data_IF_773858359245
#
_entry.id   IF_773858359245
#
_cell.length_a   1.000
_cell.length_b   1.000
_cell.length_c   1.000
_cell.angle_alpha   90.00
_cell.angle_beta   90.00
_cell.angle_gamma   90.00
#
_symmetry.space_group_name_H-M   'P 1'
#
loop_
_entity.id
_entity.type
_entity.pdbx_description
1 polymer ?
#
# COMPACT_ATOMS: atom_id res chain seq x y z
N UNK A 1 -3.68 -14.65 1.81
CA UNK A 1 -2.52 -15.50 0.96
C UNK A 1 -1.17 -15.75 2.34
N UNK A 2 -0.33 -14.97 2.97
CA UNK A 2 0.36 -15.00 3.80
C UNK A 2 -0.01 -15.87 4.67
N UNK A 3 -1.29 -15.26 5.49
CA UNK A 3 -1.43 -15.85 6.77
C UNK A 3 -2.20 -17.54 6.68
N UNK A 4 -2.64 -17.33 5.29
CA UNK A 4 -2.81 -19.43 4.51
C UNK A 4 -1.91 -19.88 4.87
N UNK A 5 -0.97 -19.58 3.87
CA UNK A 5 0.25 -20.24 3.91
C UNK A 5 1.24 -20.69 5.13
N UNK A 6 1.67 -19.74 6.22
CA UNK A 6 2.13 -19.82 7.91
C UNK A 6 1.21 -20.64 8.85
N UNK A 7 -0.01 -20.55 7.88
CA UNK A 7 -1.13 -22.01 8.53
C UNK A 7 -1.06 -23.40 7.92
N UNK A 8 -0.87 -23.02 7.05
CA UNK A 8 -0.36 -24.42 6.28
C UNK A 8 0.74 -24.91 6.75
N UNK A 9 1.54 -24.04 6.81
CA UNK A 9 2.94 -24.79 6.99
C UNK A 9 3.00 -25.23 8.71
N UNK A 10 2.60 -24.47 9.23
CA UNK A 10 2.00 -24.42 10.69
C UNK A 10 1.39 -25.80 11.02
N UNK A 11 0.39 -26.06 10.47
CA UNK A 11 -0.18 -27.31 10.71
C UNK A 11 0.66 -28.85 10.13
N UNK A 12 0.92 -28.49 8.73
CA UNK A 12 1.93 -29.88 8.55
C UNK A 12 2.99 -29.85 9.57
N UNK A 13 3.60 -28.75 10.10
CA UNK A 13 4.68 -29.20 11.13
C UNK A 13 3.95 -29.33 12.48
N UNK A 14 3.18 -29.03 12.57
CA UNK A 14 2.51 -29.56 13.87
C UNK A 14 1.75 -30.98 13.84
N UNK A 15 1.83 -31.49 12.89
CA UNK A 15 1.22 -33.30 12.58
C UNK A 15 2.66 -33.66 12.29
N UNK A 16 3.41 -33.53 11.87
CA UNK A 16 4.77 -33.69 11.74
C UNK A 16 5.49 -34.21 13.34
N UNK A 17 5.36 -33.07 14.10
CA UNK A 17 6.08 -33.13 15.00
C UNK A 17 5.09 -34.04 16.14
N UNK A 18 3.81 -34.13 16.15
CA UNK A 18 3.01 -35.05 17.18
C UNK A 18 3.05 -36.23 16.16
N UNK A 19 2.87 -36.61 14.84
CA UNK A 19 3.39 -37.96 14.82
C UNK A 19 5.45 -38.83 14.85
N UNK A 20 5.74 -37.65 14.81
CA UNK A 20 7.34 -38.11 14.77
C UNK A 20 8.40 -38.07 16.19
N UNK A 21 7.50 -36.86 17.43
CA UNK A 21 8.09 -36.64 18.46
C UNK A 21 7.06 -37.17 19.53
N UNK A 22 6.01 -36.90 19.70
CA UNK A 22 5.04 -36.69 20.51
C UNK A 22 4.49 -38.14 20.95
N UNK A 23 3.99 -38.74 19.86
CA UNK A 23 2.93 -40.16 19.64
C UNK A 23 4.59 -41.10 20.14
N UNK A 24 5.40 -41.54 19.35
CA UNK A 24 6.38 -42.28 19.57
C UNK A 24 7.16 -42.20 21.37
N UNK A 25 7.08 -41.29 22.06
CA UNK A 25 7.56 -40.79 23.36
C UNK A 25 6.20 -40.90 24.39
N UNK A 26 5.13 -41.41 24.00
CA UNK A 26 4.06 -41.37 24.89
C UNK A 26 3.43 -40.04 25.92
N UNK A 27 4.34 -38.74 25.23
CA UNK A 27 3.99 -37.57 25.98
C UNK A 27 2.68 -36.95 25.23
N UNK A 28 2.36 -37.86 24.49
CA UNK A 28 0.69 -37.09 23.55
C UNK A 28 -0.63 -35.99 24.71
N UNK A 29 -0.35 -35.32 24.42
CA UNK A 29 -1.96 -34.30 25.24
C UNK A 29 -2.68 -33.63 23.98
N UNK A 30 -4.22 -33.41 24.08
CA UNK A 30 -4.79 -32.67 23.30
C UNK A 30 -4.44 -31.54 23.53
N UNK A 31 -3.82 -30.84 24.28
CA UNK A 31 -3.06 -29.54 24.34
C UNK A 31 -1.91 -29.17 23.26
N UNK A 32 -0.78 -30.03 23.08
CA UNK A 32 0.36 -30.23 22.37
C UNK A 32 -0.16 -29.64 21.11
N UNK A 33 -1.14 -30.08 20.46
CA UNK A 33 -1.76 -29.65 19.01
C UNK A 33 -1.90 -28.18 18.73
N UNK A 34 -2.76 -27.78 19.49
CA UNK A 34 -3.15 -26.13 19.29
C UNK A 34 -1.34 -25.62 19.86
N UNK A 35 -0.90 -25.74 21.07
CA UNK A 35 0.51 -25.57 21.51
C UNK A 35 1.68 -25.14 20.38
N UNK A 36 1.67 -26.53 20.02
CA UNK A 36 2.71 -26.72 19.14
C UNK A 36 2.66 -25.86 17.36
N UNK A 37 1.10 -26.09 17.23
CA UNK A 37 0.79 -24.90 16.38
C UNK A 37 0.85 -23.43 16.27
N UNK A 38 0.77 -23.13 17.85
CA UNK A 38 1.26 -21.85 17.79
C UNK A 38 2.52 -21.47 17.87
N UNK A 39 2.96 -22.02 18.67
CA UNK A 39 4.55 -22.13 18.44
C UNK A 39 5.59 -22.49 16.89
N UNK A 40 4.48 -23.14 15.80
CA UNK A 40 5.20 -23.48 14.80
C UNK A 40 4.92 -22.35 13.95
N UNK A 41 3.58 -21.18 13.60
CA UNK A 41 3.25 -20.59 13.36
C UNK A 41 4.01 -19.07 13.71
N UNK A 42 4.71 -19.00 14.76
CA UNK A 42 5.53 -17.58 15.48
C UNK A 42 6.77 -18.12 14.61
N UNK A 43 7.36 -19.34 14.53
CA UNK A 43 9.03 -19.50 14.62
C UNK A 43 8.78 -19.50 13.12
N UNK A 44 7.85 -19.84 12.05
CA UNK A 44 7.65 -19.36 10.40
C UNK A 44 7.32 -18.14 10.04
N UNK A 45 6.59 -17.35 11.17
CA UNK A 45 6.27 -16.09 10.72
C UNK A 45 8.09 -14.98 11.24
N UNK A 46 8.41 -15.45 11.96
CA UNK A 46 9.86 -14.69 12.49
C UNK A 46 10.91 -15.49 11.65
N UNK A 47 10.85 -16.45 10.74
CA UNK A 47 11.82 -16.69 9.59
C UNK A 47 11.10 -16.05 8.48
N UNK A 48 10.29 -16.01 8.28
CA UNK A 48 9.86 -15.05 7.19
C UNK A 48 10.07 -13.49 7.28
N UNK A 49 10.22 -12.97 8.25
CA UNK A 49 10.77 -11.62 8.78
C UNK A 49 11.85 -11.80 8.74
N UNK A 50 13.07 -12.59 9.03
CA UNK A 50 14.72 -12.58 8.92
C UNK A 50 14.66 -12.93 7.25
N UNK A 51 13.75 -13.59 6.87
CA UNK A 51 13.87 -13.84 5.34
C UNK A 51 13.88 -12.43 4.85
N UNK A 52 12.92 -11.89 5.00
CA UNK A 52 12.62 -10.19 4.18
C UNK A 52 14.03 -9.00 4.72
N UNK A 53 14.30 -9.55 6.03
CA UNK A 53 15.48 -8.52 6.29
C UNK A 53 17.02 -9.00 5.48
N UNK A 54 17.18 -10.27 5.51
CA UNK A 54 18.23 -10.97 4.50
C UNK A 54 18.27 -10.36 2.92
N UNK A 55 16.94 -9.93 2.51
CA UNK A 55 16.91 -9.41 1.32
C UNK A 55 16.89 -8.15 1.34
N UNK A 56 16.67 -7.67 2.27
CA UNK A 56 16.81 -6.24 2.48
C UNK A 56 18.31 -5.81 2.55
N UNK A 57 19.23 -6.52 2.93
CA UNK A 57 20.50 -6.45 3.65
C UNK A 57 21.29 -6.55 2.39
N UNK A 58 20.62 -7.63 1.76
CA UNK A 58 21.89 -7.97 0.07
C UNK A 58 21.71 -6.17 -0.68
N UNK A 59 20.22 -4.97 -0.63
CA UNK A 59 20.09 -3.96 -1.53
C UNK A 59 20.76 -2.65 -0.64
N UNK A 60 21.57 -2.22 -2.09
CA UNK A 60 22.78 -0.98 -1.43
C UNK A 60 21.42 0.09 -2.02
N UNK A 61 21.51 0.70 -1.12
CA UNK A 61 20.78 2.20 -0.96
C UNK A 61 21.17 3.22 -2.42
N UNK A 62 22.88 2.80 -2.56
CA UNK A 62 23.35 3.97 -3.82
C UNK A 62 22.68 3.76 -4.90
N UNK A 63 21.85 2.69 -5.38
CA UNK A 63 21.43 2.77 -6.43
C UNK A 63 19.76 3.31 -6.83
N UNK A 64 19.63 4.30 -7.99
CA UNK A 64 17.94 4.87 -8.28
C UNK A 64 17.36 3.63 -8.69
N UNK A 65 16.53 2.95 -7.93
CA UNK A 65 15.61 2.27 -8.56
C UNK A 65 14.41 2.28 -9.19
N UNK A 66 14.42 2.55 -10.62
CA UNK A 66 13.61 2.83 -11.47
C UNK A 66 12.79 1.96 -11.83
N UNK A 67 12.85 0.51 -11.61
CA UNK A 67 12.09 -0.96 -12.28
C UNK A 67 12.46 -2.05 -11.07
N UNK A 68 11.54 -2.31 -9.77
CA UNK A 68 12.55 -3.02 -8.47
C UNK A 68 12.34 -4.10 -9.56
N UNK A 69 13.39 -5.18 -8.74
CA UNK A 69 13.16 -6.69 -9.06
C UNK A 69 11.63 -7.14 -8.57
N UNK A 70 11.04 -8.09 -9.19
CA UNK A 70 9.85 -9.02 -8.80
C UNK A 70 9.80 -9.36 -7.72
N UNK A 71 10.57 -9.55 -6.99
CA UNK A 71 10.48 -9.90 -5.45
C UNK A 71 9.99 -8.89 -4.20
N UNK A 72 10.03 -8.12 -4.59
CA UNK A 72 10.59 -6.31 -3.74
C UNK A 72 8.29 -5.82 -4.23
N UNK A 73 8.42 -5.71 -4.67
CA UNK A 73 6.97 -5.27 -4.50
C UNK A 73 6.04 -6.72 -4.58
N UNK A 74 6.28 -8.05 -4.77
CA UNK A 74 5.13 -9.40 -4.62
C UNK A 74 5.19 -9.09 -3.17
N UNK A 75 6.09 -9.16 -2.31
CA UNK A 75 6.60 -8.56 -0.50
C UNK A 75 5.38 -8.02 -0.29
N UNK A 76 6.10 -6.50 -0.85
CA UNK A 76 5.45 -5.27 -0.36
C UNK A 76 3.35 -5.72 -0.55
N UNK A 77 3.24 -6.09 -1.49
CA UNK A 77 1.91 -6.66 -1.64
C UNK A 77 0.93 -7.63 -0.36
N UNK A 78 2.29 -8.81 -0.22
CA UNK A 78 1.80 -9.66 0.64
C UNK A 78 1.44 -9.55 1.99
N UNK A 79 3.04 -8.78 2.19
CA UNK A 79 3.13 -7.64 3.22
C UNK A 79 1.96 -6.83 3.59
N UNK A 80 1.42 -6.19 2.85
CA UNK A 80 0.02 -5.01 2.88
C UNK A 80 -1.27 -6.05 2.81
N UNK A 81 -1.66 -7.07 2.19
CA UNK A 81 -2.19 -8.02 2.55
C UNK A 81 -2.80 -8.39 3.90
N UNK A 82 -1.16 -8.87 4.65
CA UNK A 82 -1.31 -9.45 5.58
C UNK A 82 -1.64 -8.30 6.75
N UNK A 83 -0.88 -7.03 6.34
CA UNK A 83 -1.67 -5.96 7.64
C UNK A 83 -2.95 -5.21 7.61
N UNK A 84 -3.36 -5.54 6.26
CA UNK A 84 -4.53 -5.13 5.91
C UNK A 84 -5.63 -6.34 6.82
N UNK A 85 -5.73 -7.52 6.67
CA UNK A 85 -5.99 -8.77 7.62
C UNK A 85 -5.82 -8.29 9.05
N UNK A 86 -4.33 -8.14 9.56
CA UNK A 86 -4.10 -7.78 11.12
C UNK A 86 -4.37 -7.15 11.49
N UNK A 87 -4.68 -5.88 11.06
CA UNK A 87 -5.78 -5.00 11.23
C UNK A 87 -7.21 -4.43 11.51
N UNK A 88 -7.79 -5.97 10.90
CA UNK A 88 -9.43 -6.42 10.75
C UNK A 88 -9.93 -5.32 9.87
N UNK A 89 -9.26 -4.47 8.80
CA UNK A 89 -9.92 -3.78 7.76
C UNK A 89 -10.74 -4.84 6.46
N UNK A 90 -12.07 -4.46 6.32
CA UNK A 90 -13.17 -4.84 5.45
C UNK A 90 -12.99 -3.88 4.19
N UNK A 91 -12.44 -3.91 3.27
CA UNK A 91 -12.54 -3.14 2.11
C UNK A 91 -13.76 -3.23 1.13
N UNK A 92 -14.58 -2.45 0.91
CA UNK A 92 -15.34 -2.39 0.30
C UNK A 92 -14.81 -1.49 -1.28
N UNK A 93 -14.39 -2.19 -2.24
CA UNK A 93 -13.81 -1.34 -3.55
C UNK A 93 -15.03 -1.66 -4.89
N UNK A 94 -15.33 -0.32 -5.08
CA UNK A 94 -15.95 0.22 -6.72
C UNK A 94 -15.13 0.53 -7.33
N UNK A 95 -15.52 -0.02 -8.68
CA UNK A 95 -15.05 0.32 -9.93
C UNK A 95 -13.67 0.14 -10.21
N UNK A 96 -13.26 -1.11 -9.87
CA UNK A 96 -11.94 -1.37 -9.94
C UNK A 96 -11.45 -1.74 -11.31
N UNK A 97 -12.02 -2.18 -11.94
CA UNK A 97 -12.57 -2.89 -13.24
C UNK A 97 -11.88 -1.73 -14.47
N UNK A 98 -11.89 -0.62 -14.30
CA UNK A 98 -11.98 0.62 -15.12
C UNK A 98 -10.22 0.95 -14.83
N UNK A 99 -9.54 0.34 -13.53
CA UNK A 99 -7.74 0.44 -13.70
C UNK A 99 -7.58 0.05 -15.50
N UNK A 100 -6.62 0.89 -15.53
CA UNK A 100 -5.67 0.55 -16.71
C UNK A 100 -4.79 -0.58 -16.83
N UNK A 101 -4.62 -1.47 -17.74
CA UNK A 101 -4.10 -3.07 -17.91
C UNK A 101 -2.82 -2.65 -18.03
N UNK A 102 -2.07 -1.94 -18.17
CA UNK A 102 -0.85 -2.01 -18.34
C UNK A 102 0.12 -0.91 -17.52
N UNK A 103 -0.53 -0.78 -16.23
CA UNK A 103 -0.19 -0.81 -14.80
C UNK A 103 0.91 0.78 -14.81
N UNK A 104 0.69 1.68 -15.69
CA UNK A 104 1.13 2.96 -16.01
C UNK A 104 0.50 3.83 -16.09
N UNK A 105 0.46 4.54 -15.25
CA UNK A 105 -0.60 5.72 -14.51
C UNK A 105 -0.31 6.58 -13.06
N UNK A 106 -0.71 7.62 -12.88
CA UNK A 106 -0.23 8.40 -11.70
C UNK A 106 -1.85 7.97 -11.30
N UNK A 107 -1.62 7.24 -10.09
CA UNK A 107 -2.84 6.81 -9.04
C UNK A 107 -2.46 8.16 -8.04
N UNK A 108 -3.99 9.45 -8.00
CA UNK A 108 -4.39 10.40 -7.11
C UNK A 108 -4.93 9.78 -6.00
N UNK A 109 -4.94 10.28 -4.98
CA UNK A 109 -6.32 9.79 -3.99
C UNK A 109 -6.22 10.74 -2.70
N UNK A 110 -7.50 11.26 -2.13
CA UNK A 110 -7.55 11.96 -0.59
C UNK A 110 -6.43 10.78 0.57
N UNK A 111 -5.96 11.53 1.53
CA UNK A 111 -5.07 10.93 2.98
C UNK A 111 -5.83 10.93 4.08
N UNK A 112 -6.15 9.94 4.53
CA UNK A 112 -7.03 9.92 6.25
C UNK A 112 -6.27 9.28 6.83
N UNK A 113 -5.13 8.31 6.16
CA UNK A 113 -4.62 7.42 7.48
C UNK A 113 -3.37 6.66 7.03
N UNK A 114 -2.21 6.64 8.07
CA UNK A 114 -0.99 5.57 7.62
C UNK A 114 -1.77 4.56 7.36
N UNK A 115 -2.68 4.03 7.17
CA UNK A 115 -3.21 2.92 6.82
C UNK A 115 -3.53 2.90 5.32
N UNK A 116 -3.61 3.96 4.67
CA UNK A 116 -4.53 4.42 3.49
C UNK A 116 -3.28 3.81 2.35
N UNK A 117 -1.77 3.73 2.30
CA UNK A 117 -0.69 2.42 1.74
C UNK A 117 -1.14 1.25 1.85
N UNK A 118 -1.24 0.96 2.54
CA UNK A 118 -1.47 -0.31 3.16
C UNK A 118 -2.68 -0.88 2.34
N UNK A 119 -4.20 -0.38 2.21
CA UNK A 119 -5.38 -0.32 1.89
C UNK A 119 -5.20 -0.37 0.59
N UNK A 120 -4.68 0.51 0.06
CA UNK A 120 -4.36 0.62 -1.64
C UNK A 120 -3.93 -0.38 -2.12
N UNK A 121 -2.29 -0.56 -1.73
CA UNK A 121 -1.86 -1.57 -2.10
C UNK A 121 -2.17 -3.21 -2.26
N UNK A 122 -2.55 -3.60 -0.80
CA UNK A 122 -3.55 -4.48 -0.43
C UNK A 122 -4.46 -5.01 -2.00
N UNK A 123 -5.31 -4.04 -2.39
CA UNK A 123 -6.65 -4.34 -3.56
C UNK A 123 -6.28 -4.02 -4.83
N UNK A 124 -4.54 -3.81 -4.82
CA UNK A 124 -4.03 -3.46 -6.44
C UNK A 124 -3.19 -4.34 -6.70
N UNK A 125 -3.57 -5.65 -6.73
CA UNK A 125 -3.00 -7.27 -7.01
C UNK A 125 -2.96 -6.98 -8.57
N UNK A 126 -1.20 -6.57 -8.80
CA UNK A 126 -0.57 -6.98 -10.51
C UNK A 126 -0.45 -5.47 -10.62
N UNK A 127 -0.65 -4.83 -9.90
CA UNK A 127 0.14 -3.38 -10.12
C UNK A 127 1.42 -2.85 -9.04
N UNK A 128 2.70 -2.41 -9.60
CA UNK A 128 3.49 -2.10 -9.22
C UNK A 128 3.52 -0.67 -8.48
N UNK A 129 2.85 -0.85 -7.28
CA UNK A 129 1.92 0.70 -6.68
C UNK A 129 2.96 1.09 -5.89
N UNK A 130 4.04 2.23 -6.15
CA UNK A 130 4.82 2.92 -5.03
C UNK A 130 4.31 4.31 -4.63
N UNK A 131 4.81 4.54 -4.14
CA UNK A 131 4.02 5.62 -2.99
C UNK A 131 5.63 6.48 -2.34
N UNK A 132 4.97 8.09 -2.68
CA UNK A 132 6.17 9.15 -2.05
C UNK A 132 6.15 9.09 -0.30
N UNK A 133 6.91 8.69 0.40
CA UNK A 133 7.19 8.55 1.93
C UNK A 133 8.14 9.58 2.59
N UNK A 134 7.29 9.55 3.79
CA UNK A 134 8.65 10.61 4.32
C UNK A 134 9.98 10.10 4.73
N UNK A 135 10.88 10.86 4.54
CA UNK A 135 12.03 10.35 4.61
C UNK A 135 12.33 9.57 5.98
N UNK A 136 12.02 9.96 6.90
CA UNK A 136 12.12 9.53 8.21
C UNK A 136 12.00 7.89 8.44
N UNK A 137 10.75 7.50 7.91
CA UNK A 137 10.41 5.98 7.12
C UNK A 137 11.23 5.45 6.21
N UNK A 138 11.94 6.07 5.80
CA UNK A 138 13.30 5.46 4.68
C UNK A 138 14.25 5.29 5.55
N UNK A 139 14.30 6.25 6.51
CA UNK A 139 15.77 5.68 7.67
C UNK A 139 15.55 4.24 8.35
N UNK A 140 14.56 3.88 8.57
CA UNK A 140 14.34 2.74 9.65
C UNK A 140 14.93 1.58 9.25
N UNK A 141 15.66 1.27 9.82
CA UNK A 141 17.00 -0.08 9.58
C UNK A 141 15.80 -1.57 9.06
N UNK A 142 16.39 -1.94 7.66
CA UNK A 142 15.78 -2.84 6.94
C UNK A 142 14.71 -2.76 6.21
N UNK A 143 13.54 -1.64 6.78
CA UNK A 143 11.91 -1.40 6.47
C UNK A 143 12.33 -0.25 5.39
N UNK A 144 13.43 0.31 5.47
CA UNK A 144 14.09 1.24 4.50
C UNK A 144 14.38 1.29 3.69
N UNK A 145 15.27 0.38 3.80
CA UNK A 145 16.41 -0.13 2.39
C UNK A 145 14.91 -1.33 1.43
N UNK A 146 14.03 -2.02 2.32
CA UNK A 146 13.04 -2.99 1.72
C UNK A 146 12.27 -1.77 0.23
N UNK A 147 11.88 -0.86 1.67
CA UNK A 147 10.78 -0.08 0.70
C UNK A 147 11.67 0.97 -0.41
N UNK A 148 13.04 1.21 -0.01
CA UNK A 148 13.92 1.44 -1.49
C UNK A 148 14.35 0.60 -2.35
N UNK A 149 14.18 -0.52 -1.99
CA UNK A 149 14.36 -1.68 -2.69
C UNK A 149 13.11 -1.92 -4.15
N UNK A 150 11.66 -1.94 -3.05
CA UNK A 150 10.86 -1.94 -3.82
C UNK A 150 10.43 -0.75 -4.41
N UNK A 151 11.06 0.26 -4.76
CA UNK A 151 10.98 1.74 -5.40
C UNK A 151 10.29 3.16 -4.93
N UNK A 152 9.62 2.65 -3.68
CA UNK A 152 9.21 3.80 -2.73
C UNK A 152 10.02 4.96 -2.92
N UNK A 153 9.30 6.22 -2.99
CA UNK A 153 10.40 7.43 -2.56
C UNK A 153 9.99 7.90 -1.66
N UNK A 154 11.61 8.82 -0.99
CA UNK A 154 11.57 9.55 0.01
C UNK A 154 10.61 10.88 -0.88
N UNK A 155 10.67 11.73 0.39
CA UNK A 155 10.21 12.85 0.31
C UNK A 155 10.84 13.69 1.20
N UNK A 156 11.27 15.02 0.97
CA UNK A 156 12.51 15.63 2.13
C UNK A 156 11.36 17.16 1.75
N UNK A 157 10.81 17.39 2.85
CA UNK A 157 9.77 18.77 2.25
C UNK A 157 10.90 19.60 2.77
N UNK A 158 11.92 19.56 2.95
CA UNK A 158 13.10 20.61 3.90
C UNK A 158 13.73 21.02 3.01
N UNK A 159 14.04 20.21 1.78
CA UNK A 159 14.63 20.13 0.33
C UNK A 159 14.88 20.06 -0.40
N UNK A 160 13.84 21.15 -1.22
CA UNK A 160 13.73 21.07 -2.59
C UNK A 160 14.60 20.45 -3.63
N UNK A 161 15.54 20.47 -3.93
CA UNK A 161 16.32 19.71 -4.66
C UNK A 161 16.41 18.12 -4.52
N UNK A 162 16.23 18.20 -3.20
CA UNK A 162 15.87 16.11 -3.35
C UNK A 162 14.68 16.20 -3.56
N UNK A 163 13.43 16.85 -3.52
CA UNK A 163 11.99 16.95 -3.52
C UNK A 163 11.89 16.46 -5.34
N UNK A 164 12.94 17.20 -6.13
CA UNK A 164 12.78 17.15 -7.75
C UNK A 164 13.13 16.12 -7.98
N UNK A 165 14.54 15.97 -6.95
CA UNK A 165 15.16 14.33 -7.95
C UNK A 165 14.12 13.58 -7.62
N UNK A 166 13.23 12.91 -6.92
CA UNK A 166 12.80 12.28 -6.12
C UNK A 166 11.72 11.88 -7.38
N UNK A 167 11.07 13.80 -7.84
CA UNK A 167 10.13 13.52 -8.90
C UNK A 167 10.28 13.27 -10.15
N UNK A 168 11.41 13.39 -10.32
CA UNK A 168 12.08 13.15 -11.49
C UNK A 168 12.57 11.24 -11.49
N UNK A 169 12.70 10.88 -10.39
CA UNK A 169 12.72 9.56 -10.55
C UNK A 169 11.52 9.08 -10.65
N UNK A 170 10.17 9.38 -10.22
CA UNK A 170 8.94 9.17 -10.21
C UNK A 170 8.60 8.97 -11.89
N UNK A 171 8.89 10.89 -12.10
CA UNK A 171 8.57 10.39 -13.37
C UNK A 171 9.04 8.92 -14.99
N UNK A 172 10.25 8.85 -14.14
CA UNK A 172 10.68 7.67 -14.99
C UNK A 172 10.73 6.71 -14.42
N UNK A 173 10.12 6.33 -13.56
CA UNK A 173 9.36 5.00 -13.32
C UNK A 173 7.83 5.08 -13.82
N UNK A 174 7.04 6.14 -14.12
CA UNK A 174 5.82 5.76 -14.52
C UNK A 174 6.02 5.47 -16.30
N UNK A 175 7.51 6.05 -17.11
CA UNK A 175 7.87 6.24 -18.16
C UNK A 175 8.24 4.32 -18.20
N UNK A 176 9.26 3.93 -17.40
CA UNK A 176 9.50 2.39 -17.06
C UNK A 176 7.76 1.49 -17.27
N UNK A 177 6.62 1.72 -17.02
CA UNK A 177 5.36 1.27 -16.95
C UNK A 177 5.41 1.04 -15.45
N UNK A 178 5.68 1.64 -14.37
CA UNK A 178 5.06 1.18 -13.25
C UNK A 178 3.83 2.44 -12.72
N UNK A 179 3.39 2.02 -11.41
CA UNK A 179 2.57 2.71 -11.02
C UNK A 179 3.05 3.92 -9.92
N UNK A 180 2.60 5.39 -10.21
CA UNK A 180 3.07 5.67 -8.95
C UNK A 180 1.67 6.19 -8.07
N UNK A 181 1.96 6.58 -6.97
CA UNK A 181 0.66 6.98 -6.45
C UNK A 181 1.18 8.42 -5.54
N UNK A 182 0.15 9.27 -4.88
CA UNK A 182 0.28 10.36 -4.62
C UNK A 182 -1.03 10.93 -3.95
N UNK A 183 -0.58 11.25 -2.63
CA UNK A 183 -1.55 12.37 -1.88
C UNK A 183 -1.19 13.84 -1.84
N UNK A 184 -2.28 14.57 -2.71
CA UNK A 184 -1.93 15.46 -3.66
C UNK A 184 -2.03 16.39 -2.25
N UNK A 185 -2.85 16.60 -1.34
CA UNK A 185 -2.73 17.13 -0.04
C UNK A 185 -1.63 17.65 0.76
N UNK A 186 -0.47 16.57 0.69
CA UNK A 186 0.59 16.30 0.94
C UNK A 186 0.61 16.38 2.85
N UNK A 187 -0.56 16.13 3.29
CA UNK A 187 -0.84 15.59 4.69
C UNK A 187 -2.37 14.72 5.29
N UNK A 188 -2.21 14.03 6.33
CA UNK A 188 -3.49 13.62 6.69
C UNK A 188 -4.64 13.96 6.88
N UNK A 189 -5.84 14.27 6.27
CA UNK A 189 -6.70 14.79 6.61
C UNK A 189 -6.91 14.20 8.20
N UNK A 190 -7.66 14.79 9.48
CA UNK A 190 -7.88 13.93 10.54
C UNK A 190 -9.66 13.96 10.99
N UNK A 191 -10.01 14.82 10.43
CA UNK A 191 -11.54 15.08 10.22
C UNK A 191 -12.59 14.31 8.93
N UNK A 192 -11.58 13.78 8.03
CA UNK A 192 -12.18 13.68 7.00
C UNK A 192 -12.87 14.17 5.91
N UNK A 193 -12.18 15.31 5.66
CA UNK A 193 -12.47 16.26 4.72
C UNK A 193 -11.24 16.29 3.85
N UNK A 194 -11.72 16.70 2.45
CA UNK A 194 -10.44 16.87 1.49
C UNK A 194 -9.99 18.27 1.96
N UNK A 195 -8.83 17.80 1.98
CA UNK A 195 -7.82 19.27 1.97
C UNK A 195 -7.28 19.84 0.40
N UNK A 196 -7.10 21.00 0.66
CA UNK A 196 -6.44 21.51 -0.47
C UNK A 196 -5.22 20.59 -1.68
N UNK A 197 -5.52 20.63 -2.61
CA UNK A 197 -4.54 20.29 -3.48
C UNK A 197 -3.27 20.84 -4.05
N UNK A 198 -1.79 20.25 -4.03
CA UNK A 198 -0.63 21.17 -4.59
C UNK A 198 -0.72 20.44 -5.76
N UNK A 199 -0.56 21.96 -6.57
CA UNK A 199 -0.83 21.83 -8.01
C UNK A 199 0.05 20.87 -8.97
N UNK A 200 1.59 21.08 -7.98
CA UNK A 200 2.80 20.72 -8.47
C UNK A 200 2.67 19.09 -8.87
N UNK A 201 2.07 18.60 -7.68
CA UNK A 201 1.62 16.91 -7.23
C UNK A 201 1.16 16.44 -8.66
N UNK A 202 0.88 16.91 -9.84
CA UNK A 202 0.12 16.29 -11.08
C UNK A 202 1.18 16.39 -12.39
N UNK A 203 2.47 17.27 -12.05
CA UNK A 203 3.32 17.14 -13.32
C UNK A 203 3.77 16.35 -13.28
N UNK A 204 4.09 14.85 -12.42
CA UNK A 204 4.48 13.54 -13.30
C UNK A 204 3.93 12.58 -14.24
N UNK A 205 2.66 13.21 -14.11
CA UNK A 205 1.82 12.40 -15.24
C UNK A 205 1.78 13.07 -16.32
N UNK A 206 1.95 14.57 -16.55
CA UNK A 206 1.91 15.42 -17.72
C UNK A 206 3.27 14.58 -18.39
N UNK A 207 4.79 14.89 -17.45
CA UNK A 207 5.86 14.62 -18.07
C UNK A 207 6.14 13.17 -18.86
N UNK A 208 5.52 12.65 -17.71
CA UNK A 208 5.63 11.26 -18.22
C UNK A 208 4.53 10.63 -19.75
N UNK A 209 3.94 11.18 -19.78
CA UNK A 209 2.16 11.22 -21.18
C UNK A 209 1.58 9.74 -20.37
N UNK A 210 1.02 10.00 -19.00
CA UNK A 210 0.52 8.70 -18.72
C UNK A 210 -1.05 9.59 -18.48
N UNK A 211 -2.05 8.25 -17.96
CA UNK A 211 -2.87 8.59 -17.33
C UNK A 211 -3.43 9.48 -16.16
N UNK A 212 -4.56 10.23 -15.60
CA UNK A 212 -4.67 9.71 -14.43
C UNK A 212 -5.57 9.23 -13.37
N UNK A 213 -5.23 8.24 -12.39
CA UNK A 213 -6.28 7.50 -11.94
C UNK A 213 -6.77 8.25 -10.78
N UNK A 214 -8.19 8.48 -10.32
CA UNK A 214 -8.38 8.95 -9.19
C UNK A 214 -9.03 8.38 -8.67
N UNK A 215 -8.97 8.16 -7.47
CA UNK A 215 -9.39 7.63 -6.37
C UNK A 215 -9.79 7.70 -5.43
N UNK A 216 -10.57 7.94 -4.41
CA UNK A 216 -11.55 8.29 -2.96
C UNK A 216 -10.85 7.48 -2.20
N UNK A 217 -10.85 7.42 -1.06
CA UNK A 217 -10.75 6.66 0.08
C UNK A 217 -11.62 7.38 1.23
N UNK A 218 -11.97 6.46 2.00
CA UNK A 218 -13.50 7.28 3.01
C UNK A 218 -13.67 6.12 4.12
N UNK A 219 -14.33 6.37 5.57
CA UNK A 219 -13.75 5.77 6.47
C UNK A 219 -12.98 5.57 7.48
N UNK A 220 -11.87 6.35 7.20
CA UNK A 220 -10.56 6.11 8.34
C UNK A 220 -11.06 6.86 9.57
N UNK A 221 -11.24 8.49 8.69
CA UNK A 221 -11.33 9.42 9.84
C UNK A 221 -12.26 9.27 11.38
N UNK A 222 -13.81 8.55 10.93
CA UNK A 222 -13.85 8.01 12.20
C UNK A 222 -13.25 7.36 13.41
N UNK A 223 -12.34 5.96 12.71
CA UNK A 223 -11.49 5.12 14.10
C UNK A 223 -10.45 5.61 13.72
N UNK A 224 -9.26 6.05 14.37
CA UNK A 224 -8.23 6.09 14.75
C UNK A 224 -7.91 4.86 14.90
N UNK A 225 -7.29 3.76 14.30
CA UNK A 225 -7.20 2.49 13.87
C UNK A 225 -5.67 2.33 14.63
N UNK A 226 -5.71 2.72 15.84
CA UNK A 226 -4.48 2.27 16.71
C UNK A 226 -4.14 1.16 17.20
N UNK A 227 -5.25 0.48 17.15
CA UNK A 227 -4.93 -1.12 17.77
C UNK A 227 -5.36 -2.30 16.53
N UNK A 228 -5.25 -3.43 15.98
CA UNK A 228 -5.39 -4.17 15.87
C UNK A 228 -6.67 -4.53 15.70
N UNK A 229 -7.11 -4.61 16.66
CA UNK A 229 -8.62 -5.35 17.93
C UNK A 229 -9.43 -4.92 17.31
N UNK A 230 -10.21 -3.27 16.55
CA UNK A 230 -10.65 -2.95 16.56
C UNK A 230 -11.37 -2.87 14.88
N UNK A 231 -12.65 -3.95 14.35
CA UNK A 231 -12.65 -3.87 13.40
C UNK A 231 -12.87 -2.21 12.39
N UNK A 232 -12.26 -2.36 11.27
CA UNK A 232 -12.37 -1.35 10.30
C UNK A 232 -13.57 -1.39 9.04
N UNK A 233 -14.05 -0.69 8.27
CA UNK A 233 -14.65 -1.31 7.17
C UNK A 233 -14.47 0.69 6.67
N UNK A 234 -13.42 0.16 5.37
CA UNK A 234 -13.07 1.49 4.34
C UNK A 234 -13.54 1.43 3.33
N UNK A 235 -14.27 2.42 2.07
CA UNK A 235 -14.65 2.72 1.38
C UNK A 235 -13.82 2.62 0.27
N UNK A 236 -13.38 1.91 -0.77
CA UNK A 236 -12.37 2.35 -2.07
C UNK A 236 -13.47 2.98 -3.36
N UNK A 237 -12.82 3.46 -4.36
CA UNK A 237 -13.47 3.81 -5.28
C UNK A 237 -13.16 4.48 -6.87
N UNK A 238 -12.77 3.67 -7.35
CA UNK A 238 -12.16 4.99 -8.84
C UNK A 238 -13.41 5.55 -9.25
N UNK A 239 -13.15 6.85 -8.95
CA UNK A 239 -14.08 7.87 -9.02
C UNK A 239 -13.72 8.08 -11.03
N UNK A 240 -12.49 8.42 -11.40
CA UNK A 240 -12.69 8.58 -12.92
C UNK A 240 -10.88 8.00 -13.29
N UNK A 241 -10.70 7.83 -14.71
CA UNK A 241 -9.63 7.55 -15.25
C UNK A 241 -9.31 8.67 -16.26
N UNK A 242 -8.86 9.46 -16.14
CA UNK A 242 -8.14 10.96 -17.01
C UNK A 242 -7.20 10.17 -17.91
N UNK A 243 -7.56 9.92 -19.09
CA UNK A 243 -6.45 10.02 -20.18
C UNK A 243 -5.33 11.11 -20.59
N UNK A 244 -4.45 10.62 -21.06
CA UNK A 244 -3.30 11.64 -20.89
C UNK A 244 -4.07 13.09 -21.91
N UNK A 245 -4.66 12.26 -23.24
CA UNK A 245 -5.35 13.32 -23.71
C UNK A 245 -6.04 14.25 -23.74
N UNK A 246 -6.52 13.84 -22.63
CA UNK A 246 -7.68 14.87 -21.61
C UNK A 246 -7.03 15.66 -21.16
N UNK A 247 -5.98 15.57 -20.60
CA UNK A 247 -5.36 16.42 -19.32
C UNK A 247 -3.82 17.12 -19.91
N UNK A 248 -3.42 17.04 -20.91
CA UNK A 248 -2.42 17.42 -21.72
C UNK A 248 -2.23 19.23 -22.00
N UNK A 249 -2.95 19.55 -22.27
CA UNK A 249 -3.02 20.76 -22.67
C UNK A 249 -3.73 21.30 -21.12
N UNK A 250 -4.42 20.83 -20.01
CA UNK A 250 -4.91 21.67 -18.98
C UNK A 250 -3.39 22.32 -17.93
N UNK A 251 -3.20 23.52 -17.37
CA UNK A 251 -2.82 23.28 -16.77
C UNK A 251 -2.88 22.45 -15.01
N UNK A 252 -1.86 22.97 -13.96
CA UNK A 252 -1.46 21.84 -12.92
C UNK A 252 -3.18 22.44 -11.79
N UNK A 253 -3.58 23.45 -12.05
CA UNK A 253 -4.37 23.55 -11.36
C UNK A 253 -5.76 23.18 -11.74
N UNK A 254 -5.76 23.15 -13.01
CA UNK A 254 -6.99 22.92 -13.29
C UNK A 254 -7.52 21.56 -12.97
N UNK A 255 -6.31 20.32 -13.74
CA UNK A 255 -6.26 19.17 -13.07
C UNK A 255 -6.43 19.12 -11.66
N UNK A 256 -5.99 19.92 -10.60
CA UNK A 256 -5.69 19.80 -8.89
C UNK A 256 -7.10 20.42 -8.88
N UNK A 257 -8.19 20.91 -9.33
CA UNK A 257 -9.55 21.44 -9.03
C UNK A 257 -10.51 20.31 -9.41
N UNK A 258 -10.27 20.05 -10.52
CA UNK A 258 -10.95 18.69 -11.42
C UNK A 258 -11.30 17.93 -10.39
N UNK A 259 -9.74 17.12 -10.23
CA UNK A 259 -9.53 15.63 -9.57
C UNK A 259 -10.09 15.87 -8.71
N UNK A 260 -9.62 16.98 -7.36
CA UNK A 260 -10.05 17.37 -5.85
C UNK A 260 -11.90 17.52 -5.69
N UNK A 261 -12.64 18.04 -6.82
CA UNK A 261 -13.76 18.33 -6.94
C UNK A 261 -14.78 16.42 -6.98
N UNK A 262 -13.69 15.82 -7.82
CA UNK A 262 -14.47 13.95 -8.45
C UNK A 262 -14.27 13.36 -6.79
N UNK A 263 -13.38 13.46 -5.87
CA UNK A 263 -13.22 12.84 -5.07
C UNK A 263 -13.94 13.56 -3.55
N UNK A 264 -14.41 14.27 -3.52
CA UNK A 264 -15.18 15.06 -2.84
C UNK A 264 -16.41 14.83 -3.22
N UNK A 265 -17.09 14.68 -4.27
CA UNK A 265 -18.62 14.40 -4.95
C UNK A 265 -18.64 12.96 -4.60
N UNK A 266 -17.58 12.31 -4.75
CA UNK A 266 -17.37 10.72 -4.67
C UNK A 266 -17.82 10.26 -3.58
N UNK A 267 -16.89 10.88 -2.45
CA UNK A 267 -17.18 10.40 -0.88
C UNK A 267 -18.22 11.19 -0.38
N UNK A 268 -19.27 12.04 -0.42
CA UNK A 268 -20.29 12.48 -0.48
C UNK A 268 -21.30 11.32 -1.15
N UNK A 269 -20.88 11.44 -2.15
CA UNK A 269 -21.81 9.91 -2.76
C UNK A 269 -22.10 9.12 -2.06
N UNK A 270 -20.91 8.04 -1.82
CA UNK A 270 -20.31 7.34 -0.88
C UNK A 270 -21.63 7.14 0.87
N UNK A 271 -21.11 8.12 0.77
CA UNK A 271 -21.46 8.74 2.48
C UNK A 271 -22.96 8.41 2.46
N UNK A 272 -24.05 9.13 1.43
CA UNK A 272 -25.09 9.10 1.58
C UNK A 272 -25.56 7.70 1.24
N UNK A 273 -25.30 6.81 0.45
CA UNK A 273 -25.13 5.23 0.28
C UNK A 273 -25.02 4.40 1.09
N UNK A 274 -23.90 5.22 2.28
CA UNK A 274 -23.34 3.55 2.98
C UNK A 274 -23.18 4.33 4.50
N UNK A 275 -24.75 3.88 5.18
CA UNK A 275 -24.77 4.38 5.90
C UNK A 275 -23.21 4.46 7.63
N UNK A 276 -23.07 3.15 7.54
CA UNK A 276 -22.00 2.93 7.97
C UNK A 276 -20.56 4.26 7.85
N UNK A 277 -20.55 5.06 6.70
CA UNK A 277 -19.16 6.61 6.61
C UNK A 277 -20.23 7.82 7.01
N UNK A 278 -21.34 7.35 7.80
CA UNK A 278 -21.83 8.55 8.52
C UNK A 278 -21.74 8.66 10.10
#
# INVERSE_FOLDING_TARGET
MLVLFVSIFAAIATALFTYFYLLPQDKFSWWNIPAVFAGSWVVIFLLFVLFLVFIAALHSKKTKVIKPKAIYPFFIYHVAVFLRWLYNIRVVFENKEALPKDGKFLLVLNHQSMLDPIVTISCMKGYDVVFILKDLLMKVPFVGRYLHAAGFLPIDRKNDRKALENILLGIKRLEGGGTLAIYPEGTRSKDGRVLEFRDGAFKPALKAKVPIVVMCVDGFHKKRVKLPLVPAKVHLKICKVLPYEEIKDLHTSDISELTRKMIIENIEAARKKYDWLN
#
